data_IF_553993678550
#
_entry.id   IF_553993678550
#
_cell.length_a   1.000
_cell.length_b   1.000
_cell.length_c   1.000
_cell.angle_alpha   90.00
_cell.angle_beta   90.00
_cell.angle_gamma   90.00
#
_symmetry.space_group_name_H-M   'P 1'
#
loop_
_entity.id
_entity.type
_entity.pdbx_description
1 polymer ?
#
# COMPACT_ATOMS: atom_id res chain seq x y z
N UNK A 1 -19.52 12.05 4.75
CA UNK A 1 -19.51 13.82 4.65
C UNK A 1 -20.94 13.78 4.04
N UNK A 2 -21.95 14.96 4.66
CA UNK A 2 -23.33 14.94 3.49
C UNK A 2 -23.52 16.07 2.36
N UNK A 3 -23.55 15.76 1.48
CA UNK A 3 -23.59 16.60 0.56
C UNK A 3 -24.39 18.07 0.80
N UNK A 4 -23.71 19.44 -0.04
CA UNK A 4 -24.44 20.38 -0.16
C UNK A 4 -25.41 20.45 -0.29
N UNK A 5 -26.77 21.16 0.34
CA UNK A 5 -28.05 21.58 0.14
C UNK A 5 -28.24 22.08 -1.29
N UNK A 6 -28.94 22.13 -2.24
CA UNK A 6 -29.18 23.25 -3.69
C UNK A 6 -28.48 22.63 -4.93
N UNK A 7 -29.15 23.30 -6.13
CA UNK A 7 -28.20 23.38 -7.23
C UNK A 7 -26.69 24.08 -6.99
N UNK A 8 -25.93 23.96 -5.92
CA UNK A 8 -24.51 24.90 -6.42
C UNK A 8 -23.95 23.48 -6.77
N UNK A 9 -24.29 22.54 -6.39
CA UNK A 9 -23.68 21.64 -7.54
C UNK A 9 -22.99 21.23 -8.35
N UNK A 10 -24.33 21.48 -9.37
CA UNK A 10 -24.34 21.97 -10.85
C UNK A 10 -23.33 22.85 -11.52
N UNK A 11 -23.35 24.13 -10.54
CA UNK A 11 -22.92 25.04 -10.68
C UNK A 11 -21.76 25.38 -10.62
N UNK A 12 -21.12 23.91 -10.37
CA UNK A 12 -19.48 23.97 -9.91
C UNK A 12 -19.15 23.29 -11.02
N UNK A 13 -19.53 22.65 -11.93
CA UNK A 13 -19.58 21.38 -12.83
C UNK A 13 -19.75 22.18 -14.14
N UNK A 14 -20.21 23.45 -14.24
CA UNK A 14 -19.96 24.08 -15.67
C UNK A 14 -19.04 24.86 -16.04
N UNK A 15 -18.19 23.80 -17.06
CA UNK A 15 -17.28 24.73 -17.34
C UNK A 15 -15.59 24.27 -17.44
N UNK A 16 -15.83 23.51 -17.13
CA UNK A 16 -13.64 22.74 -16.35
C UNK A 16 -13.82 21.54 -17.30
N UNK A 17 -14.67 21.04 -17.90
CA UNK A 17 -14.07 19.98 -19.47
C UNK A 17 -13.43 18.80 -18.84
N UNK A 18 -13.22 18.72 -17.83
CA UNK A 18 -12.73 17.67 -16.84
C UNK A 18 -13.91 16.70 -15.77
N UNK A 19 -14.48 16.16 -16.51
CA UNK A 19 -15.64 15.32 -15.57
C UNK A 19 -14.24 14.01 -15.53
N UNK A 20 -14.24 14.42 -13.78
CA UNK A 20 -14.00 13.01 -12.95
C UNK A 20 -15.09 13.34 -12.20
N UNK A 21 -15.93 12.05 -12.64
CA UNK A 21 -17.27 12.08 -12.53
C UNK A 21 -17.02 11.20 -11.02
N UNK A 22 -17.36 12.11 -9.50
CA UNK A 22 -17.70 12.06 -8.43
C UNK A 22 -18.80 11.05 -8.39
N UNK A 23 -18.74 10.18 -7.85
CA UNK A 23 -20.33 9.00 -8.02
C UNK A 23 -20.33 9.40 -6.47
N UNK A 24 -21.78 9.35 -6.23
CA UNK A 24 -23.03 9.53 -4.91
C UNK A 24 -23.24 7.88 -4.65
N UNK A 25 -23.21 7.66 -3.74
CA UNK A 25 -23.53 6.15 -3.18
C UNK A 25 -24.61 6.22 -4.05
N UNK A 26 -26.16 7.06 -3.98
CA UNK A 26 -27.29 6.77 -4.61
C UNK A 26 -26.95 6.51 -6.20
N UNK A 27 -25.89 6.76 -6.54
CA UNK A 27 -26.00 7.12 -8.19
C UNK A 27 -25.41 5.99 -8.48
N UNK A 28 -24.70 4.94 -7.55
CA UNK A 28 -23.61 4.25 -7.51
C UNK A 28 -24.94 2.69 -7.37
N UNK A 29 -25.93 3.18 -7.27
CA UNK A 29 -26.45 1.66 -6.51
C UNK A 29 -27.78 1.97 -7.40
N UNK A 30 -28.13 2.42 -7.98
CA UNK A 30 -28.85 2.58 -9.23
C UNK A 30 -29.03 1.40 -9.70
N UNK A 31 -30.58 0.81 -10.05
CA UNK A 31 -30.72 -0.06 -10.90
C UNK A 31 -31.25 0.19 -12.28
N UNK A 32 -30.81 -0.06 -12.99
CA UNK A 32 -30.57 0.23 -15.07
C UNK A 32 -32.50 0.37 -15.08
N UNK A 33 -32.56 1.50 -15.03
CA UNK A 33 -34.28 1.89 -15.67
C UNK A 33 -34.72 2.95 -14.41
N UNK A 34 -33.98 3.58 -13.44
CA UNK A 34 -34.72 4.43 -12.57
C UNK A 34 -34.17 6.10 -13.29
N UNK A 35 -34.56 7.06 -13.47
CA UNK A 35 -34.19 8.69 -13.46
C UNK A 35 -32.90 8.66 -13.68
N UNK A 36 -32.67 9.45 -15.06
CA UNK A 36 -31.05 9.33 -15.24
C UNK A 36 -30.50 10.51 -13.94
N UNK A 37 -29.88 10.62 -13.23
CA UNK A 37 -28.62 11.35 -12.43
C UNK A 37 -29.41 11.90 -11.40
N UNK A 38 -30.07 10.86 -10.32
CA UNK A 38 -30.36 11.34 -9.09
C UNK A 38 -30.00 12.32 -8.11
N UNK A 39 -30.13 13.25 -7.04
CA UNK A 39 -29.60 14.50 -6.95
C UNK A 39 -28.51 13.54 -5.71
N UNK A 40 -27.72 14.49 -5.64
CA UNK A 40 -26.82 13.63 -4.63
C UNK A 40 -26.65 13.59 -3.14
N UNK A 41 -27.02 12.10 -2.43
CA UNK A 41 -27.30 12.67 -1.37
C UNK A 41 -26.21 12.14 -0.48
N UNK A 42 -25.18 11.35 -0.87
CA UNK A 42 -23.99 10.92 0.15
C UNK A 42 -23.00 10.74 -0.78
N UNK A 43 -21.57 11.17 -0.06
CA UNK A 43 -20.21 11.48 -1.15
C UNK A 43 -19.76 10.16 -0.96
N UNK A 44 -19.48 8.93 -1.43
CA UNK A 44 -18.92 8.03 -1.43
C UNK A 44 -17.39 8.58 -1.99
N UNK A 45 -16.50 8.62 -0.61
CA UNK A 45 -15.07 9.08 -0.85
C UNK A 45 -14.00 7.53 -0.65
N UNK A 46 -13.53 7.54 -1.60
CA UNK A 46 -12.46 6.34 -1.80
C UNK A 46 -11.09 6.96 -0.97
N UNK A 47 -11.30 6.53 0.37
CA UNK A 47 -10.16 7.13 0.80
C UNK A 47 -8.71 6.00 0.83
N UNK A 48 -8.60 5.32 -0.31
CA UNK A 48 -7.80 4.30 -0.28
C UNK A 48 -6.37 5.52 -0.55
N UNK A 49 -5.69 5.15 0.02
CA UNK A 49 -4.18 5.44 0.39
C UNK A 49 -3.77 6.92 -0.17
N UNK A 50 -4.65 7.62 -0.48
CA UNK A 50 -4.84 9.13 -0.95
C UNK A 50 -3.97 10.08 0.39
N UNK A 51 -2.44 10.40 -0.17
CA UNK A 51 -1.74 11.24 0.81
C UNK A 51 -1.78 12.31 -0.07
N UNK A 52 -2.56 13.71 0.25
CA UNK A 52 -1.86 15.05 -0.44
C UNK A 52 -0.68 15.29 0.16
N UNK A 53 -0.05 15.24 -0.42
CA UNK A 53 1.38 15.55 -0.58
C UNK A 53 1.26 17.45 -1.11
N UNK A 54 0.99 18.18 -0.37
CA UNK A 54 0.71 19.70 -0.34
C UNK A 54 2.22 20.31 -1.00
N UNK A 55 2.79 19.55 -1.81
CA UNK A 55 4.05 20.64 -2.23
C UNK A 55 3.96 20.58 -3.25
N UNK A 56 4.77 22.27 -3.90
CA UNK A 56 4.55 22.13 -5.73
C UNK A 56 5.53 20.77 -6.07
N UNK A 57 4.54 20.20 -7.14
CA UNK A 57 5.48 19.25 -8.11
C UNK A 57 5.93 20.08 -9.35
N UNK A 58 6.59 19.92 -9.98
CA UNK A 58 6.98 20.79 -10.82
C UNK A 58 6.39 20.59 -12.14
N UNK A 59 5.27 19.33 -12.60
CA UNK A 59 4.64 19.10 -13.64
C UNK A 59 3.46 18.54 -12.84
N UNK A 60 2.34 19.46 -12.78
CA UNK A 60 1.22 19.45 -11.99
C UNK A 60 0.12 18.69 -13.16
N UNK A 61 -0.21 17.48 -12.99
CA UNK A 61 -1.55 16.90 -13.14
C UNK A 61 -2.39 16.70 -12.26
N UNK A 62 -1.77 16.37 -10.93
CA UNK A 62 -2.26 16.12 -10.02
C UNK A 62 -2.64 16.95 -8.81
N UNK A 63 -2.45 18.46 -9.17
CA UNK A 63 -2.44 19.84 -8.12
C UNK A 63 -4.06 20.09 -8.25
N UNK A 64 -4.85 19.77 -9.24
CA UNK A 64 -6.03 20.18 -9.69
C UNK A 64 -7.26 19.41 -8.95
N UNK A 65 -6.89 18.20 -8.31
CA UNK A 65 -7.88 17.40 -7.57
C UNK A 65 -8.06 18.12 -5.95
N UNK A 66 -7.54 19.12 -5.12
CA UNK A 66 -7.63 19.26 -4.18
C UNK A 66 -7.57 20.33 -3.59
N UNK A 67 -7.77 21.35 -4.22
CA UNK A 67 -7.61 23.00 -3.81
C UNK A 67 -8.88 23.61 -3.22
N UNK A 68 -8.76 23.58 -1.86
CA UNK A 68 -9.18 24.57 -0.91
C UNK A 68 -8.24 25.69 -0.48
N UNK A 69 -8.42 26.94 -1.37
CA UNK A 69 -7.29 27.60 -1.42
C UNK A 69 -7.74 28.41 -0.18
N UNK A 70 -6.57 29.01 0.11
CA UNK A 70 -6.32 30.05 1.26
C UNK A 70 -5.79 29.55 2.82
N UNK A 71 -4.92 28.85 3.19
CA UNK A 71 -3.70 29.58 4.21
C UNK A 71 -2.57 29.26 3.90
N UNK A 72 -1.44 29.79 4.42
CA UNK A 72 0.01 29.92 4.12
C UNK A 72 0.30 29.35 6.00
N UNK A 73 0.73 27.83 6.05
CA UNK A 73 0.76 27.57 7.31
C UNK A 73 0.87 25.85 6.71
N UNK A 74 2.20 25.40 7.15
CA UNK A 74 2.64 23.59 6.87
C UNK A 74 1.71 23.30 7.92
N UNK A 75 0.15 23.24 8.05
CA UNK A 75 -0.52 22.50 8.87
C UNK A 75 -0.85 21.20 8.58
N UNK A 76 -0.63 20.10 9.44
CA UNK A 76 -0.60 19.09 9.57
C UNK A 76 -1.64 18.04 9.21
N UNK A 77 -2.22 18.51 8.02
CA UNK A 77 -3.26 18.23 7.56
C UNK A 77 -3.26 17.12 6.28
N UNK A 78 -2.37 16.55 6.09
CA UNK A 78 -2.02 15.76 4.70
C UNK A 78 -3.43 14.61 5.08
N UNK A 79 -4.47 14.83 4.40
CA UNK A 79 -5.42 13.71 4.53
C UNK A 79 -4.80 12.18 3.90
N UNK A 80 -4.84 11.08 4.44
CA UNK A 80 -4.11 10.45 4.28
C UNK A 80 -3.55 9.20 5.68
N UNK A 81 -3.29 8.21 5.68
CA UNK A 81 -2.60 7.41 6.03
C UNK A 81 -1.00 6.96 5.80
N UNK A 82 -0.01 8.09 5.95
CA UNK A 82 1.24 7.91 5.06
C UNK A 82 1.99 7.07 5.51
N UNK A 83 1.76 6.02 6.67
CA UNK A 83 2.83 4.73 6.38
C UNK A 83 2.35 3.80 5.92
N UNK A 84 1.60 3.56 5.09
CA UNK A 84 1.02 3.02 4.31
C UNK A 84 1.58 3.04 2.51
N UNK A 85 2.29 3.61 2.21
CA UNK A 85 2.12 4.51 0.83
C UNK A 85 3.09 3.58 0.90
N UNK A 86 3.31 3.45 -0.75
CA UNK A 86 4.38 2.63 -1.30
C UNK A 86 5.65 3.29 -1.34
N UNK A 87 6.60 2.95 -1.02
CA UNK A 87 8.06 3.26 -0.99
C UNK A 87 8.67 4.71 -2.45
N UNK A 88 7.95 4.39 -3.50
CA UNK A 88 8.54 5.60 -4.54
C UNK A 88 7.43 6.25 -4.62
N UNK A 89 6.43 6.39 -3.82
CA UNK A 89 4.94 7.11 -3.71
C UNK A 89 5.62 8.45 -2.70
N UNK A 90 5.94 7.42 -1.40
CA UNK A 90 6.69 8.19 -0.25
C UNK A 90 7.37 9.29 -0.79
N UNK A 91 8.62 8.53 -1.79
CA UNK A 91 9.76 9.35 -2.51
C UNK A 91 9.42 10.54 -3.16
N UNK A 92 8.15 10.25 -3.47
CA UNK A 92 7.57 10.96 -5.15
C UNK A 92 8.53 11.20 -6.42
N UNK A 93 9.14 9.67 -6.25
CA UNK A 93 9.99 9.04 -7.63
C UNK A 93 10.34 7.67 -7.73
N UNK A 94 10.05 7.45 -9.21
CA UNK A 94 10.95 5.99 -9.23
C UNK A 94 12.24 6.08 -8.09
N UNK A 95 12.34 4.48 -7.44
CA UNK A 95 13.57 3.96 -6.36
C UNK A 95 14.66 3.73 -7.63
N UNK A 96 16.06 3.63 -6.94
CA UNK A 96 17.22 3.12 -8.05
C UNK A 96 17.31 1.76 -8.60
N UNK A 97 16.79 1.63 -9.96
CA UNK A 97 17.74 0.32 -10.03
C UNK A 97 18.14 -0.86 -9.44
N UNK A 98 19.72 0.12 -9.37
CA UNK A 98 20.49 -0.80 -8.69
C UNK A 98 20.15 -1.15 -7.01
N UNK A 99 19.91 -0.44 -6.66
CA UNK A 99 19.46 -1.17 -5.11
C UNK A 99 17.90 -1.93 -5.16
N UNK A 100 17.12 -1.42 -6.01
CA UNK A 100 15.68 -2.25 -6.14
C UNK A 100 15.17 -2.88 -7.68
N UNK A 101 16.43 -3.72 -7.85
CA UNK A 101 16.70 -4.45 -8.92
C UNK A 101 15.75 -5.73 -8.83
N UNK A 102 14.76 -5.79 -10.49
CA UNK A 102 14.33 -7.10 -9.90
C UNK A 102 14.88 -8.36 -10.30
N UNK A 103 15.75 -8.32 -10.51
CA UNK A 103 16.66 -9.67 -10.64
C UNK A 103 16.58 -10.53 -9.84
N UNK A 104 16.24 -11.66 -10.78
CA UNK A 104 16.02 -13.13 -9.57
C UNK A 104 14.59 -13.22 -8.72
N UNK A 105 13.67 -12.42 -9.10
CA UNK A 105 12.48 -12.27 -8.69
C UNK A 105 11.65 -12.65 -9.28
N UNK A 106 10.98 -14.53 -8.90
CA UNK A 106 10.26 -14.76 -9.71
C UNK A 106 8.42 -15.22 -9.44
N UNK A 107 7.54 -15.25 -10.30
CA UNK A 107 6.24 -15.19 -9.59
C UNK A 107 6.64 -16.54 -8.66
N UNK A 108 5.79 -16.34 -7.15
CA UNK A 108 5.24 -17.50 -6.16
C UNK A 108 4.77 -18.68 -7.10
N UNK A 109 5.03 -19.73 -7.22
CA UNK A 109 4.61 -21.05 -7.61
C UNK A 109 4.57 -22.32 -6.78
N UNK A 110 4.28 -21.90 -5.31
CA UNK A 110 4.31 -23.09 -4.46
C UNK A 110 3.11 -24.17 -4.99
N UNK A 111 3.44 -25.45 -4.77
CA UNK A 111 2.81 -27.07 -4.96
C UNK A 111 1.40 -26.28 -4.77
N UNK A 112 0.94 -26.43 -3.47
CA UNK A 112 0.16 -25.74 -2.66
C UNK A 112 -1.25 -25.04 -3.73
N UNK A 113 -0.55 -24.21 -4.48
CA UNK A 113 -1.51 -23.10 -5.07
C UNK A 113 -1.68 -23.77 -6.98
N UNK A 114 -1.43 -24.72 -6.84
CA UNK A 114 -1.10 -25.39 -8.18
C UNK A 114 -2.70 -25.69 -8.94
N UNK A 115 -3.41 -25.70 -8.15
CA UNK A 115 -5.33 -25.83 -8.66
C UNK A 115 -5.52 -24.59 -8.89
N UNK A 116 -5.10 -23.71 -8.02
CA UNK A 116 -5.34 -22.10 -8.15
C UNK A 116 -4.63 -21.53 -9.86
N UNK A 117 -3.42 -21.61 -9.25
CA UNK A 117 -2.80 -21.45 -11.02
C UNK A 117 -3.14 -21.93 -11.84
N UNK A 118 -3.15 -23.21 -11.91
CA UNK A 118 -4.13 -23.94 -13.63
C UNK A 118 -5.62 -23.47 -13.63
N UNK A 119 -6.61 -22.63 -12.73
CA UNK A 119 -7.44 -22.01 -12.84
C UNK A 119 -7.43 -20.50 -13.38
N UNK A 120 -6.97 -19.85 -12.69
CA UNK A 120 -6.50 -18.55 -12.96
C UNK A 120 -5.49 -18.06 -14.08
N UNK A 121 -4.94 -18.92 -14.49
CA UNK A 121 -3.24 -18.57 -15.44
C UNK A 121 -3.71 -19.11 -16.59
N UNK A 122 -4.46 -18.87 -17.89
CA UNK A 122 -4.07 -19.26 -19.34
C UNK A 122 -2.62 -18.61 -20.10
N UNK A 123 -2.60 -17.25 -19.70
CA UNK A 123 -1.53 -16.69 -20.44
C UNK A 123 -1.00 -15.36 -19.77
N UNK A 124 -1.75 -14.83 -18.35
CA UNK A 124 -1.62 -13.28 -18.58
C UNK A 124 -0.16 -12.99 -17.70
N UNK A 125 0.18 -13.50 -16.78
CA UNK A 125 1.28 -13.33 -16.14
C UNK A 125 2.62 -14.02 -16.15
N UNK A 126 3.26 -12.92 -16.31
CA UNK A 126 5.06 -14.13 -16.16
C UNK A 126 5.67 -14.59 -15.53
N UNK A 127 5.94 -15.67 -15.42
CA UNK A 127 6.46 -16.54 -14.22
C UNK A 127 8.34 -16.22 -14.16
N UNK A 128 8.64 -15.79 -15.27
CA UNK A 128 9.93 -15.07 -15.10
C UNK A 128 10.04 -13.82 -16.02
N UNK A 129 10.28 -12.85 -15.30
CA UNK A 129 10.59 -11.38 -15.23
C UNK A 129 11.55 -11.31 -16.27
N UNK A 130 11.75 -11.20 -17.71
CA UNK A 130 12.93 -10.57 -18.28
C UNK A 130 13.46 -9.44 -17.71
N UNK A 131 14.82 -9.83 -18.11
CA UNK A 131 16.03 -8.77 -17.63
C UNK A 131 15.50 -7.48 -18.19
N UNK A 132 15.40 -6.33 -17.47
CA UNK A 132 15.29 -4.71 -17.66
C UNK A 132 16.42 -4.32 -18.81
N UNK A 133 15.61 -4.10 -19.95
CA UNK A 133 16.99 -3.74 -21.03
C UNK A 133 17.82 -2.84 -20.21
N UNK A 134 18.57 -3.08 -20.30
CA UNK A 134 20.34 -1.75 -19.87
C UNK A 134 19.61 -0.60 -19.80
N UNK A 135 19.79 0.33 -18.57
CA UNK A 135 19.09 1.63 -18.54
C UNK A 135 19.93 2.52 -19.54
N UNK A 136 20.55 2.49 -20.11
CA UNK A 136 21.59 3.42 -21.15
C UNK A 136 20.68 3.62 -22.13
N UNK A 137 19.42 3.49 -22.33
CA UNK A 137 18.21 3.87 -23.75
C UNK A 137 17.29 4.50 -23.42
N UNK A 138 16.77 4.30 -22.25
CA UNK A 138 15.27 4.45 -22.02
C UNK A 138 14.99 6.13 -21.52
N UNK A 139 14.30 6.71 -22.45
CA UNK A 139 14.06 8.02 -21.42
C UNK A 139 13.53 7.91 -20.32
N UNK A 140 13.39 8.76 -19.54
CA UNK A 140 13.65 8.79 -18.12
C UNK A 140 12.31 8.20 -17.64
N UNK A 141 11.64 6.93 -17.13
CA UNK A 141 10.43 7.02 -17.24
C UNK A 141 9.71 8.11 -16.17
N UNK A 142 8.35 8.40 -16.70
CA UNK A 142 7.77 9.72 -15.69
C UNK A 142 7.15 8.82 -14.75
N UNK A 143 7.09 9.63 -13.85
CA UNK A 143 6.99 9.17 -12.36
C UNK A 143 5.32 9.17 -12.02
N UNK A 144 5.29 7.83 -12.47
CA UNK A 144 3.16 7.81 -12.20
C UNK A 144 3.30 6.83 -11.46
N UNK A 145 1.44 7.11 -10.82
CA UNK A 145 1.21 5.64 -9.95
C UNK A 145 0.79 4.94 -10.48
N UNK A 146 1.07 3.59 -10.10
CA UNK A 146 0.57 2.39 -10.88
C UNK A 146 -0.08 1.51 -9.49
N UNK A 147 -0.58 -0.04 -10.35
CA UNK A 147 -1.38 -0.46 -9.28
C UNK A 147 -0.14 -1.80 -8.83
N UNK A 148 1.05 -1.52 -8.88
CA UNK A 148 2.38 -2.22 -8.29
C UNK A 148 2.35 -1.22 -7.11
N UNK A 149 2.25 0.00 -7.01
CA UNK A 149 2.20 0.60 -5.71
C UNK A 149 1.13 0.32 -4.90
N UNK A 150 -0.17 0.27 -5.05
CA UNK A 150 -1.18 -0.09 -4.25
C UNK A 150 -0.91 -1.65 -3.98
N UNK A 151 -0.21 -2.45 -4.47
CA UNK A 151 -0.07 -3.68 -4.09
C UNK A 151 1.49 -3.61 -2.50
N UNK A 152 2.30 -2.90 -3.07
CA UNK A 152 2.80 -2.41 -1.71
C UNK A 152 2.31 -1.79 -1.01
N UNK A 153 1.45 -1.08 -1.32
CA UNK A 153 0.81 -0.18 -0.14
C UNK A 153 0.03 -1.36 1.04
N UNK A 154 -0.83 -2.47 0.12
CA UNK A 154 -1.46 -3.05 0.82
C UNK A 154 -0.57 -4.33 1.73
N UNK A 155 0.30 -4.28 1.07
CA UNK A 155 1.43 -5.12 1.93
C UNK A 155 2.12 -4.48 3.14
N UNK A 156 1.85 -3.05 3.21
CA UNK A 156 2.08 -1.96 4.31
C UNK A 156 1.07 -2.15 5.59
N UNK A 157 -0.34 -2.43 5.15
CA UNK A 157 -1.66 -2.33 5.87
C UNK A 157 -1.46 -4.07 6.73
N UNK A 158 -1.30 -4.77 5.96
CA UNK A 158 -0.49 -6.59 6.15
C UNK A 158 0.35 -6.57 7.34
N UNK A 159 1.22 -5.85 6.94
CA UNK A 159 2.20 -5.94 7.95
C UNK A 159 2.04 -5.21 9.31
N UNK A 160 1.55 -3.95 9.47
CA UNK A 160 0.90 -3.31 10.30
C UNK A 160 0.00 -3.80 11.11
N UNK A 161 -1.16 -4.86 10.45
CA UNK A 161 -2.20 -4.97 10.98
C UNK A 161 -1.47 -6.28 12.16
N UNK A 162 -1.12 -7.50 11.05
CA UNK A 162 0.15 -8.34 11.94
C UNK A 162 1.08 -8.03 13.27
N UNK A 163 1.64 -7.16 12.94
CA UNK A 163 2.91 -6.83 14.37
C UNK A 163 1.93 -5.77 15.60
N UNK A 164 0.49 -5.12 15.25
CA UNK A 164 0.03 -4.86 15.80
C UNK A 164 -1.02 -5.82 16.44
N UNK A 165 -1.20 -7.11 15.87
CA UNK A 165 -1.86 -8.18 16.66
C UNK A 165 -1.43 -8.85 17.54
N UNK A 166 -2.35 -10.29 18.57
CA UNK A 166 -2.03 -10.93 19.26
C UNK A 166 -2.74 -12.35 18.78
N UNK A 167 -1.88 -13.48 18.86
CA UNK A 167 -2.95 -14.62 18.88
C UNK A 167 -3.62 -14.49 20.33
N UNK A 168 -4.60 -15.53 20.68
CA UNK A 168 -5.51 -15.08 21.77
C UNK A 168 -4.97 -15.46 23.17
N UNK A 169 -4.92 -15.20 24.17
CA UNK A 169 -4.56 -14.19 25.45
C UNK A 169 -3.60 -12.98 25.13
N UNK A 170 -3.71 -11.69 26.16
CA UNK A 170 -3.58 -10.92 26.12
C UNK A 170 -2.46 -10.66 27.30
N UNK A 171 -1.39 -11.69 27.50
CA UNK A 171 -0.48 -11.61 27.90
C UNK A 171 0.40 -10.50 27.57
N UNK A 172 0.61 -9.87 28.13
CA UNK A 172 1.19 -8.35 28.28
C UNK A 172 2.94 -9.42 28.22
N UNK A 173 3.41 -10.02 27.26
CA UNK A 173 4.81 -10.33 26.99
C UNK A 173 5.45 -8.84 26.79
N UNK A 174 6.86 -8.63 27.40
CA UNK A 174 7.60 -7.58 27.29
C UNK A 174 7.91 -7.42 25.66
N UNK A 175 7.63 -5.82 25.22
CA UNK A 175 7.96 -5.41 23.78
C UNK A 175 9.22 -5.75 23.80
N UNK A 176 9.40 -6.51 22.16
CA UNK A 176 11.11 -6.03 22.00
C UNK A 176 11.76 -5.35 21.49
N UNK A 177 12.55 -4.97 21.64
CA UNK A 177 13.27 -4.00 21.00
C UNK A 177 13.26 -3.53 19.27
N UNK A 178 13.24 -4.61 18.57
CA UNK A 178 12.38 -4.86 17.28
C UNK A 178 11.15 -4.21 17.08
N UNK A 179 9.60 -4.55 17.81
CA UNK A 179 8.59 -4.13 17.79
C UNK A 179 8.44 -3.05 18.37
N UNK A 180 9.43 -2.55 19.27
CA UNK A 180 9.37 -0.69 19.87
C UNK A 180 9.87 0.04 18.40
N UNK A 181 11.21 -0.11 18.57
CA UNK A 181 11.87 0.52 17.12
C UNK A 181 10.27 0.96 15.77
N UNK A 182 10.11 -0.20 15.53
CA UNK A 182 9.06 -0.75 13.89
C UNK A 182 8.14 -0.02 14.38
N UNK A 183 7.26 -0.12 15.53
CA UNK A 183 6.44 0.77 16.43
C UNK A 183 6.63 2.23 15.73
N UNK A 184 7.30 2.62 16.37
CA UNK A 184 8.21 4.66 16.85
C UNK A 184 8.24 4.63 15.25
N UNK A 185 9.09 3.88 14.30
CA UNK A 185 9.26 4.41 13.04
C UNK A 185 8.44 4.40 11.90
N UNK A 186 6.94 3.48 12.07
CA UNK A 186 6.26 3.58 11.16
C UNK A 186 5.14 4.86 11.65
N UNK A 187 4.53 5.20 12.93
CA UNK A 187 4.06 6.02 14.08
C UNK A 187 4.54 7.46 13.71
N UNK A 188 6.22 7.30 12.90
CA UNK A 188 6.61 8.81 12.78
C UNK A 188 6.60 8.99 11.50
N UNK A 189 6.59 7.92 10.62
CA UNK A 189 6.73 7.98 8.90
C UNK A 189 5.74 8.86 8.52
N UNK A 190 6.44 9.82 7.60
CA UNK A 190 6.37 10.94 6.58
C UNK A 190 7.07 11.32 5.46
N UNK A 191 6.16 10.81 4.61
CA UNK A 191 6.71 11.33 3.35
C UNK A 191 7.55 11.91 2.49
N UNK A 192 8.42 12.38 2.39
CA UNK A 192 9.32 13.28 1.68
C UNK A 192 9.83 13.01 0.67
N UNK A 193 9.70 14.30 -0.35
CA UNK A 193 10.14 13.77 -1.36
C UNK A 193 12.03 13.73 -1.38
N UNK A 194 12.49 13.39 -2.36
CA UNK A 194 13.64 12.96 -2.59
C UNK A 194 14.38 12.38 -1.54
N UNK A 195 13.99 12.20 0.03
CA UNK A 195 14.85 11.36 0.71
C UNK A 195 14.60 9.58 1.08
N UNK A 196 15.02 9.04 1.35
CA UNK A 196 15.40 7.51 1.49
C UNK A 196 13.72 7.21 2.25
N UNK A 197 13.07 6.55 1.63
CA UNK A 197 11.75 6.16 2.84
C UNK A 197 12.59 5.04 3.70
N UNK A 198 12.68 5.60 5.16
CA UNK A 198 13.52 4.64 6.31
C UNK A 198 12.68 3.26 6.35
N UNK A 199 11.62 3.04 5.89
CA UNK A 199 10.88 1.68 6.01
C UNK A 199 11.66 0.88 5.07
N UNK A 200 12.53 1.24 3.95
CA UNK A 200 13.60 0.50 3.25
C UNK A 200 14.24 -0.52 4.38
N UNK A 201 14.87 0.12 5.11
CA UNK A 201 15.79 -0.58 5.79
C UNK A 201 15.61 -1.39 6.62
N UNK A 202 13.86 -2.05 6.79
CA UNK A 202 13.08 -2.67 7.59
C UNK A 202 13.02 -3.82 6.57
N UNK A 203 12.86 -3.52 5.36
CA UNK A 203 12.65 -4.97 4.61
C UNK A 203 13.84 -5.61 3.89
N UNK A 204 14.97 -4.86 4.37
CA UNK A 204 16.62 -5.85 4.22
C UNK A 204 16.32 -6.24 5.56
N UNK A 205 15.19 -6.47 6.68
CA UNK A 205 16.06 -7.41 8.06
C UNK A 205 15.61 -8.87 7.39
N UNK A 206 16.78 -9.86 8.35
CA UNK A 206 16.34 -10.98 7.79
C UNK A 206 15.04 -11.48 9.11
N UNK A 207 14.72 -13.14 8.51
CA UNK A 207 13.43 -13.98 9.04
C UNK A 207 13.76 -13.55 9.96
N UNK A 208 14.62 -13.93 11.54
CA UNK A 208 14.81 -13.48 12.82
C UNK A 208 14.35 -12.14 13.16
N UNK A 209 14.35 -11.38 12.27
CA UNK A 209 14.14 -10.08 12.87
C UNK A 209 12.70 -10.08 12.57
N UNK A 210 12.28 -9.89 11.67
CA UNK A 210 10.55 -10.79 11.02
C UNK A 210 9.91 -11.42 11.88
N UNK A 211 10.29 -12.08 12.46
CA UNK A 211 10.41 -13.42 13.73
C UNK A 211 9.76 -12.60 15.12
N UNK A 212 10.96 -11.94 15.30
CA UNK A 212 10.73 -11.23 16.81
C UNK A 212 9.86 -10.12 16.86
N UNK A 213 9.66 -9.15 15.77
CA UNK A 213 8.74 -8.42 14.99
C UNK A 213 7.37 -8.95 15.59
N UNK A 214 6.73 -9.64 15.16
CA UNK A 214 5.45 -10.06 15.60
C UNK A 214 5.34 -10.55 17.28
N UNK A 215 4.21 -10.74 16.96
CA UNK A 215 3.57 -11.35 18.98
C UNK A 215 4.18 -13.00 18.24
N UNK A 216 4.50 -13.37 19.79
CA UNK A 216 5.00 -14.73 19.93
C UNK A 216 4.09 -15.72 19.15
N UNK A 217 2.92 -16.00 19.21
CA UNK A 217 1.65 -16.71 18.81
C UNK A 217 1.28 -16.19 17.18
N UNK A 218 2.23 -15.42 16.99
CA UNK A 218 1.63 -15.03 15.47
C UNK A 218 3.09 -14.85 14.45
N UNK A 219 3.94 -15.55 15.17
CA UNK A 219 5.53 -15.97 14.75
C UNK A 219 5.47 -16.73 13.86
N UNK A 220 5.18 -17.28 13.35
CA UNK A 220 4.98 -18.32 11.97
C UNK A 220 4.40 -17.73 10.54
N UNK A 221 3.84 -16.56 10.87
CA UNK A 221 3.33 -15.63 9.74
C UNK A 221 4.79 -15.43 9.37
N UNK A 222 5.83 -15.11 9.94
CA UNK A 222 7.12 -14.13 9.74
C UNK A 222 7.65 -14.60 8.39
N UNK A 223 7.69 -15.87 8.15
CA UNK A 223 7.60 -16.88 6.35
C UNK A 223 7.01 -16.01 5.48
N UNK A 224 5.74 -15.98 5.52
CA UNK A 224 4.73 -15.42 4.69
C UNK A 224 5.45 -14.11 4.35
N UNK A 225 5.78 -12.78 5.47
CA UNK A 225 5.86 -12.04 5.02
C UNK A 225 7.31 -11.80 4.65
N UNK A 226 8.33 -12.25 4.65
CA UNK A 226 9.16 -12.27 4.31
C UNK A 226 9.28 -13.03 2.79
N UNK A 227 8.49 -13.81 2.33
CA UNK A 227 8.00 -14.17 0.92
C UNK A 227 7.51 -12.62 0.19
N UNK A 228 6.60 -12.03 0.83
CA UNK A 228 5.88 -10.55 0.05
C UNK A 228 7.03 -9.83 0.21
N UNK A 229 7.64 -9.45 1.01
CA UNK A 229 9.17 -8.43 0.81
C UNK A 229 9.90 -8.57 0.07
N UNK A 230 10.03 -9.71 -0.48
CA UNK A 230 11.09 -10.52 -1.66
C UNK A 230 10.44 -9.84 -3.07
N UNK A 231 9.32 -10.03 -3.31
CA UNK A 231 8.20 -9.66 -4.25
C UNK A 231 7.91 -7.81 -4.37
N UNK A 232 7.71 -7.50 -2.80
CA UNK A 232 7.63 -5.77 -2.54
C UNK A 232 8.82 -5.34 -2.83
N UNK A 233 9.83 -5.74 -2.46
CA UNK A 233 11.58 -5.20 -2.89
C UNK A 233 11.66 -4.43 -4.26
N UNK A 234 11.39 -5.15 -5.50
CA UNK A 234 11.71 -4.19 -6.40
C UNK A 234 11.22 -3.25 -6.67
N UNK A 235 11.49 -1.99 -7.96
CA UNK A 235 10.83 -0.49 -8.57
C UNK A 235 10.42 -1.65 -10.01
N UNK A 236 8.99 -2.19 -9.72
CA UNK A 236 8.06 -2.55 -10.15
C UNK A 236 7.70 -1.09 -11.11
N UNK A 237 7.49 0.33 -11.48
CA UNK A 237 6.93 0.94 -11.83
C UNK A 237 8.22 1.33 -12.77
N UNK A 238 9.06 0.53 -13.02
CA UNK A 238 10.07 0.79 -14.33
C UNK A 238 9.67 -0.67 -15.09
N UNK A 239 9.16 -1.79 -14.59
CA UNK A 239 8.79 -2.41 -15.74
C UNK A 239 7.38 -2.75 -16.58
N UNK A 240 7.65 -2.06 -17.68
CA UNK A 240 6.53 -1.99 -19.03
C UNK A 240 6.08 -2.81 -19.41
N UNK A 241 6.70 -4.60 -19.18
CA UNK A 241 6.26 -5.45 -20.01
C UNK A 241 5.69 -6.33 -18.59
N UNK A 242 5.27 -5.92 -17.85
CA UNK A 242 4.12 -6.92 -16.78
C UNK A 242 2.91 -6.34 -16.64
N UNK A 243 2.09 -7.46 -16.73
CA UNK A 243 0.53 -6.76 -16.25
C UNK A 243 0.77 -6.13 -15.01
N UNK A 244 0.11 -4.98 -14.81
CA UNK A 244 -0.15 -3.92 -13.62
C UNK A 244 -0.55 -5.06 -12.54
N UNK A 245 -1.20 -5.57 -12.24
CA UNK A 245 -1.76 -6.44 -11.21
C UNK A 245 -0.73 -7.64 -11.12
N UNK A 246 0.15 -7.92 -11.13
CA UNK A 246 1.58 -9.10 -11.36
C UNK A 246 2.46 -8.68 -10.04
N UNK A 247 2.33 -7.93 -8.92
CA UNK A 247 2.36 -8.04 -7.79
C UNK A 247 1.28 -8.30 -6.82
N UNK A 248 0.35 -8.17 -6.97
CA UNK A 248 -0.99 -8.34 -7.06
C UNK A 248 -1.12 -9.79 -6.86
N UNK A 249 -1.45 -10.32 -8.08
CA UNK A 249 -1.19 -11.68 -8.03
C UNK A 249 0.10 -12.50 -6.72
N UNK A 250 0.89 -11.74 -7.16
CA UNK A 250 1.89 -12.63 -6.54
C UNK A 250 1.60 -12.49 -4.74
N UNK A 251 1.28 -11.36 -4.37
CA UNK A 251 0.72 -11.46 -2.78
C UNK A 251 -0.23 -12.37 -2.78
N UNK A 252 -0.91 -12.52 -3.32
CA UNK A 252 -2.55 -13.25 -3.41
C UNK A 252 -2.02 -14.51 -3.17
N UNK A 253 -0.87 -15.32 -4.19
CA UNK A 253 -0.61 -16.48 -3.99
C UNK A 253 0.00 -17.00 -2.70
N UNK A 254 0.94 -15.86 -2.12
CA UNK A 254 1.80 -16.15 -1.01
C UNK A 254 0.89 -16.20 0.27
N UNK A 255 -0.49 -14.97 0.46
CA UNK A 255 -1.52 -15.40 1.36
C UNK A 255 -2.34 -16.38 0.94
N UNK A 256 -2.59 -16.89 0.19
CA UNK A 256 -3.46 -18.33 -0.33
C UNK A 256 -2.72 -19.50 0.27
N UNK A 257 -0.92 -19.27 0.03
CA UNK A 257 -0.40 -20.51 0.65
C UNK A 257 -0.47 -20.48 2.26
N UNK A 258 -0.26 -19.92 2.78
CA UNK A 258 -0.41 -19.65 4.31
C UNK A 258 -2.00 -19.61 4.79
N UNK A 259 -3.29 -19.33 4.11
CA UNK A 259 -4.61 -19.71 4.29
C UNK A 259 -4.90 -21.45 4.37
N UNK A 260 -4.11 -22.10 3.29
CA UNK A 260 -4.64 -23.69 2.93
C UNK A 260 -2.99 -24.23 4.14
N UNK A 261 -1.98 -23.64 4.75
CA UNK A 261 -1.59 -23.94 6.09
C UNK A 261 -2.57 -23.78 7.36
N UNK A 262 -3.18 -22.71 7.47
CA UNK A 262 -3.87 -22.67 8.46
C UNK A 262 -5.14 -23.24 8.56
N UNK A 263 -5.73 -24.10 7.88
CA UNK A 263 -6.53 -24.22 7.54
C UNK A 263 -7.09 -26.03 8.54
N UNK A 264 -5.48 -26.13 8.72
CA UNK A 264 -5.40 -27.34 9.76
C UNK A 264 -4.73 -26.77 10.91
N UNK A 265 -4.88 -25.64 10.96
CA UNK A 265 -4.25 -25.00 12.61
C UNK A 265 -4.69 -23.65 12.77
N UNK A 266 -6.31 -23.17 12.66
CA UNK A 266 -6.36 -21.85 12.71
C UNK A 266 -5.78 -21.21 13.99
N UNK A 267 -5.03 -20.26 13.63
CA UNK A 267 -4.52 -18.69 14.86
C UNK A 267 -6.59 -17.76 14.73
N UNK A 268 -6.33 -17.98 16.35
CA UNK A 268 -7.18 -16.50 16.26
C UNK A 268 -6.53 -15.15 16.23
N UNK A 269 -6.67 -14.28 15.43
CA UNK A 269 -5.85 -12.83 15.47
C UNK A 269 -7.06 -11.85 16.31
N UNK A 270 -6.58 -11.27 16.93
CA UNK A 270 -7.28 -10.15 17.75
C UNK A 270 -6.26 -8.44 17.05
N UNK A 271 -6.79 -8.44 16.28
CA UNK A 271 -6.46 -6.81 15.59
C UNK A 271 -6.19 -5.53 16.59
N UNK A 272 -5.17 -4.77 16.49
CA UNK A 272 -4.73 -4.00 17.22
C UNK A 272 -4.41 -4.40 19.03
N UNK A 273 -4.81 -5.20 19.22
CA UNK A 273 -4.71 -5.86 20.84
C UNK A 273 -3.43 -5.65 21.79
N UNK A 274 -1.93 -5.51 20.54
CA UNK A 274 -0.86 -5.50 21.22
C UNK A 274 -1.20 -4.12 21.76
N UNK A 275 -0.31 -4.16 22.85
CA UNK A 275 0.10 -2.68 23.71
C UNK A 275 1.27 -1.98 23.26
N UNK A 276 0.81 -0.49 22.83
CA UNK A 276 1.51 0.78 22.57
C UNK A 276 3.58 0.18 23.47
N UNK A 277 4.17 0.62 22.53
CA UNK A 277 5.49 0.30 23.48
C UNK A 277 5.53 1.61 23.79
N UNK A 278 6.27 2.08 25.05
CA UNK A 278 6.98 2.55 25.33
C UNK A 278 8.05 3.44 24.25
N UNK A 279 7.98 4.66 24.29
CA UNK A 279 8.98 5.76 23.57
C UNK A 279 10.50 5.57 24.16
N UNK A 280 10.89 4.66 23.33
CA UNK A 280 12.67 4.77 23.88
C UNK A 280 13.36 5.46 24.13
N UNK A 281 14.46 5.43 25.29
CA UNK A 281 14.95 6.36 25.60
C UNK A 281 16.06 7.86 24.63
N UNK A 282 16.23 6.67 23.93
CA UNK A 282 17.37 7.05 22.70
C UNK A 282 16.38 7.76 21.72
N UNK A 283 15.28 8.11 21.73
CA UNK A 283 14.45 8.93 20.49
C UNK A 283 13.31 10.06 21.10
N UNK A 284 13.76 9.95 22.62
CA UNK A 284 13.67 11.36 23.36
C UNK A 284 14.79 12.83 23.63
N UNK A 285 15.33 12.41 22.95
CA UNK A 285 16.84 13.60 22.76
C UNK A 285 16.93 13.98 21.03
#
# INVERSE_FOLDING_TARGET
MVAPVGDEYHKRCEGTGSRVEVKYVNQVLQEDGEQPDPAPTCLLIDLDNGTDLKMARITDELTDRTVSRNRSTIDANSQGTPKYLARSVSCGKLLDPDDYSSENVSLPSPPETRDYVHRMHTTEYRHQIPPTPNSTAQPEAKFAHQLFHEAESTFWVIVWTLVRSTSGNREEEPHTAQYSQFYHMMCRHYPHPNVEDARASVLRKSLRFWTLLLHPGLERMAPMLRGMIFYVWPEWGRSQALDPEHVHESLMRLLLVEIIKLDSNDIILHIGARSIPHVPFYMLA
#
